data_IF_206490157212
#
_entry.id   IF_206490157212
#
_cell.length_a   1.000
_cell.length_b   1.000
_cell.length_c   1.000
_cell.angle_alpha   90.00
_cell.angle_beta   90.00
_cell.angle_gamma   90.00
#
_symmetry.space_group_name_H-M   'P 1'
#
loop_
_entity.id
_entity.type
_entity.pdbx_description
1 polymer ?
#
# COMPACT_ATOMS: atom_id res chain seq x y z
N UNK A 1 6.50 7.56 -25.72
CA UNK A 1 7.96 7.89 -25.28
C UNK A 1 7.24 8.52 -23.78
N UNK A 2 7.71 7.64 -23.21
CA UNK A 2 7.07 8.62 -21.31
C UNK A 2 8.31 9.57 -21.13
N UNK A 3 7.98 10.46 -20.83
CA UNK A 3 8.54 12.03 -20.80
C UNK A 3 9.88 11.81 -19.52
N UNK A 4 10.24 12.83 -19.06
CA UNK A 4 10.91 13.31 -17.51
C UNK A 4 9.52 13.14 -16.51
N UNK A 5 9.66 13.44 -15.28
CA UNK A 5 9.55 13.04 -13.84
C UNK A 5 8.39 14.74 -14.30
N UNK A 6 7.83 15.22 -14.32
CA UNK A 6 6.91 16.53 -14.22
C UNK A 6 6.84 17.01 -12.14
N UNK A 7 7.34 16.16 -11.52
CA UNK A 7 7.27 16.56 -9.89
C UNK A 7 7.93 17.79 -9.65
N UNK A 8 7.38 18.88 -8.64
CA UNK A 8 7.35 20.11 -9.13
C UNK A 8 8.32 20.33 -7.50
N UNK A 9 7.36 19.59 -6.24
CA UNK A 9 7.49 20.65 -5.12
C UNK A 9 6.88 19.31 -3.91
N UNK A 10 6.83 19.52 -2.25
CA UNK A 10 5.55 19.03 -1.74
C UNK A 10 5.14 19.85 -1.18
N UNK A 11 3.42 19.29 -0.98
CA UNK A 11 2.47 20.22 -0.48
C UNK A 11 1.73 19.57 0.91
N UNK A 12 1.35 20.64 1.78
CA UNK A 12 0.53 19.90 3.17
C UNK A 12 -0.25 19.28 2.64
N UNK A 13 -0.97 18.16 3.31
CA UNK A 13 -2.64 18.14 3.06
C UNK A 13 -3.09 18.96 4.27
N UNK A 14 -2.26 19.17 5.44
CA UNK A 14 -3.18 19.74 6.60
C UNK A 14 -3.52 21.57 6.17
N UNK A 15 -2.42 21.76 5.19
CA UNK A 15 -3.12 23.23 4.74
C UNK A 15 -1.96 23.43 3.18
N UNK A 16 -2.98 23.39 1.75
CA UNK A 16 -2.86 23.08 0.79
C UNK A 16 -1.48 24.54 0.65
N UNK A 17 -1.83 25.95 1.10
CA UNK A 17 -0.91 26.86 0.94
C UNK A 17 0.47 26.74 1.10
N UNK A 18 0.93 25.26 2.23
CA UNK A 18 2.44 25.16 2.80
C UNK A 18 2.88 24.14 1.90
N UNK A 19 3.83 24.60 1.12
CA UNK A 19 4.53 23.97 0.00
C UNK A 19 5.80 23.75 0.22
N UNK A 20 6.46 22.88 -0.42
CA UNK A 20 8.42 22.42 -0.02
C UNK A 20 8.84 22.08 -1.00
N UNK A 21 10.40 22.24 -1.24
CA UNK A 21 10.97 21.40 -2.54
C UNK A 21 10.76 20.14 -2.56
N UNK A 22 10.96 19.32 -3.45
CA UNK A 22 10.54 18.12 -3.88
C UNK A 22 11.71 17.31 -3.02
N UNK A 23 13.23 17.90 -2.96
CA UNK A 23 14.33 17.30 -2.39
C UNK A 23 14.64 18.30 -1.40
N UNK A 24 15.01 17.61 -0.27
CA UNK A 24 15.00 16.08 0.27
C UNK A 24 13.48 15.98 0.40
N UNK A 25 13.53 14.40 0.28
CA UNK A 25 11.99 14.41 0.97
C UNK A 25 11.51 14.51 2.39
N UNK A 26 10.42 15.09 2.58
CA UNK A 26 10.07 15.59 4.15
C UNK A 26 9.47 14.55 4.82
N UNK A 27 9.93 13.65 5.23
CA UNK A 27 9.73 11.92 6.30
C UNK A 27 9.24 11.80 7.51
N UNK A 28 9.15 13.37 8.11
CA UNK A 28 8.57 13.57 9.48
C UNK A 28 7.43 14.60 9.56
N UNK A 29 7.03 14.10 8.79
CA UNK A 29 5.39 14.79 7.86
C UNK A 29 5.67 16.31 7.91
N UNK A 30 4.76 17.14 7.71
CA UNK A 30 4.61 18.53 7.10
C UNK A 30 5.40 19.49 8.71
N UNK A 31 6.69 20.12 8.82
CA UNK A 31 6.84 21.21 9.04
C UNK A 31 6.07 22.35 9.78
N UNK A 32 5.34 22.96 9.06
CA UNK A 32 4.53 23.77 9.52
C UNK A 32 2.78 23.54 9.77
N UNK A 33 2.85 22.26 9.82
CA UNK A 33 1.21 22.03 10.17
C UNK A 33 0.96 21.52 11.17
N UNK A 34 2.35 19.79 11.10
CA UNK A 34 2.56 19.21 12.38
C UNK A 34 2.33 19.75 13.33
N UNK A 35 1.98 19.03 14.39
CA UNK A 35 2.61 19.37 16.35
C UNK A 35 2.63 18.00 16.98
N UNK A 36 3.15 17.92 18.35
CA UNK A 36 2.95 17.03 19.17
C UNK A 36 2.23 16.19 19.20
N UNK A 37 0.96 15.94 18.63
CA UNK A 37 0.23 15.46 18.83
C UNK A 37 -0.48 14.90 17.32
N UNK A 38 -0.06 15.79 16.81
CA UNK A 38 -0.84 14.94 15.17
C UNK A 38 0.03 15.67 13.95
N UNK A 39 0.45 14.54 12.88
CA UNK A 39 1.30 15.31 12.01
C UNK A 39 0.72 14.99 10.62
N UNK A 40 0.79 16.01 10.14
CA UNK A 40 0.43 16.43 8.83
C UNK A 40 1.32 15.31 7.37
N UNK A 41 0.60 14.48 6.69
CA UNK A 41 1.65 13.75 5.36
C UNK A 41 1.61 15.42 4.67
N UNK A 42 2.97 14.82 3.26
CA UNK A 42 3.04 15.76 2.38
C UNK A 42 2.54 15.34 0.77
N UNK A 43 2.11 15.80 0.12
CA UNK A 43 1.75 15.34 -1.32
C UNK A 43 2.71 15.36 -2.34
N UNK A 44 2.62 15.19 -3.25
CA UNK A 44 3.77 15.53 -4.70
C UNK A 44 2.93 16.31 -5.19
N UNK A 45 2.85 17.38 -5.58
CA UNK A 45 2.80 18.69 -6.38
C UNK A 45 3.58 18.48 -8.24
N UNK A 46 2.67 18.79 -8.91
CA UNK A 46 3.17 18.15 -10.54
C UNK A 46 2.53 19.62 -11.08
N UNK A 47 3.30 19.80 -12.46
CA UNK A 47 3.29 20.58 -13.78
C UNK A 47 1.98 19.77 -14.42
N UNK A 48 0.80 20.09 -13.66
CA UNK A 48 -0.21 19.08 -14.29
C UNK A 48 -0.38 19.78 -16.02
N UNK A 49 -0.44 21.20 -16.28
CA UNK A 49 -0.26 21.62 -17.18
C UNK A 49 0.59 21.20 -18.61
N UNK A 50 1.58 20.86 -18.17
CA UNK A 50 2.44 19.83 -19.24
C UNK A 50 2.49 18.25 -19.63
N UNK A 51 1.13 18.02 -18.75
CA UNK A 51 1.18 16.59 -18.89
C UNK A 51 0.45 15.99 -20.29
N UNK A 52 0.96 15.49 -21.22
CA UNK A 52 0.14 14.58 -22.15
C UNK A 52 -1.01 13.72 -21.97
N UNK A 53 -1.98 14.01 -22.31
CA UNK A 53 -3.67 13.05 -22.06
C UNK A 53 -3.06 11.50 -22.71
N UNK A 54 -2.11 11.58 -23.61
CA UNK A 54 -1.60 10.30 -24.42
C UNK A 54 -1.14 8.98 -23.20
N UNK A 55 -0.86 9.69 -22.35
CA UNK A 55 -0.31 9.11 -21.28
C UNK A 55 -1.21 8.21 -20.95
N UNK A 56 -2.70 7.89 -21.14
CA UNK A 56 -3.80 7.44 -20.95
C UNK A 56 -4.17 6.63 -21.83
N UNK A 57 -3.69 6.39 -23.45
CA UNK A 57 -3.81 6.15 -24.44
C UNK A 57 -2.81 4.46 -24.36
N UNK A 58 -1.94 3.82 -23.38
CA UNK A 58 -1.05 3.63 -23.69
C UNK A 58 -1.38 1.96 -23.46
N UNK A 59 -1.33 0.82 -23.77
CA UNK A 59 -1.55 -0.39 -23.91
C UNK A 59 -1.24 -0.99 -21.62
N UNK A 60 -2.02 -1.84 -21.41
CA UNK A 60 -1.64 -2.22 -20.14
C UNK A 60 -0.35 -2.75 -19.82
N UNK A 61 0.43 -2.66 -18.81
CA UNK A 61 1.89 -3.20 -18.68
C UNK A 61 2.63 -3.03 -17.92
N UNK A 62 4.22 -3.60 -17.18
CA UNK A 62 4.48 -3.12 -16.06
C UNK A 62 5.57 -1.93 -16.21
N UNK A 63 6.31 -1.81 -15.75
CA UNK A 63 7.62 -1.03 -15.27
C UNK A 63 6.58 0.20 -14.72
N UNK A 64 6.84 0.84 -13.20
CA UNK A 64 6.12 2.72 -12.93
C UNK A 64 6.78 3.21 -13.84
N UNK A 65 7.77 3.08 -14.88
CA UNK A 65 8.54 4.20 -15.37
C UNK A 65 7.77 4.21 -16.32
N UNK A 66 6.69 4.28 -16.92
CA UNK A 66 5.55 4.24 -17.95
C UNK A 66 4.89 5.51 -17.44
N UNK A 67 4.59 5.31 -16.21
CA UNK A 67 4.44 6.85 -15.77
C UNK A 67 4.95 8.14 -14.96
N UNK A 68 5.88 7.97 -15.81
CA UNK A 68 7.55 8.90 -14.98
C UNK A 68 6.60 10.29 -15.09
N UNK A 69 6.14 10.77 -15.93
CA UNK A 69 5.39 12.35 -15.93
C UNK A 69 4.68 12.74 -14.64
N UNK A 70 4.47 11.34 -14.06
CA UNK A 70 3.16 11.45 -12.86
C UNK A 70 3.98 11.25 -11.79
N UNK A 71 5.11 10.66 -11.68
CA UNK A 71 5.76 10.30 -10.27
C UNK A 71 7.19 10.99 -10.18
N UNK A 72 7.48 10.86 -8.69
CA UNK A 72 8.82 11.71 -8.83
C UNK A 72 9.53 10.77 -9.64
N UNK A 73 11.13 11.65 -9.50
CA UNK A 73 12.32 11.10 -10.01
C UNK A 73 12.51 9.48 -9.79
N UNK A 74 12.43 8.62 -10.64
CA UNK A 74 12.79 6.61 -10.02
C UNK A 74 14.17 6.26 -10.72
N UNK A 75 14.90 7.29 -10.07
CA UNK A 75 16.70 6.62 -9.55
C UNK A 75 17.17 5.58 -9.83
N UNK A 76 16.11 4.40 -8.64
CA UNK A 76 16.57 3.19 -8.57
C UNK A 76 16.20 2.48 -9.67
N UNK A 77 16.87 1.59 -10.36
CA UNK A 77 16.50 0.62 -10.69
C UNK A 77 15.15 -0.31 -10.83
N UNK A 78 14.41 -0.73 -11.65
CA UNK A 78 13.10 -1.43 -11.75
C UNK A 78 13.15 -2.78 -11.53
N UNK A 79 12.06 -3.39 -10.62
CA UNK A 79 12.00 -5.06 -10.83
C UNK A 79 11.06 -5.50 -11.83
N UNK A 80 10.54 -4.60 -12.25
CA UNK A 80 8.86 -5.05 -13.24
C UNK A 80 7.47 -4.84 -12.64
N UNK A 81 7.53 -3.85 -11.25
CA UNK A 81 6.75 -3.84 -10.38
C UNK A 81 5.01 -2.93 -11.76
N UNK A 82 4.04 -3.33 -11.56
CA UNK A 82 2.84 -3.12 -12.12
C UNK A 82 2.24 -4.13 -12.98
N UNK A 83 1.15 -3.65 -13.96
CA UNK A 83 1.04 -4.19 -14.86
C UNK A 83 0.25 -5.31 -14.48
N UNK A 84 -0.11 -5.21 -13.06
CA UNK A 84 -1.00 -6.29 -12.35
C UNK A 84 -2.23 -6.89 -12.76
N UNK A 85 -2.62 -8.28 -13.49
CA UNK A 85 -3.84 -8.75 -13.30
C UNK A 85 -4.90 -8.01 -12.63
N UNK A 86 -6.25 -7.64 -13.62
CA UNK A 86 -7.88 -7.27 -12.88
C UNK A 86 -8.21 -8.64 -13.37
N UNK A 87 -8.91 -9.43 -12.47
CA UNK A 87 -9.69 -10.69 -12.50
C UNK A 87 -11.06 -10.44 -12.16
N UNK A 88 -11.90 -11.35 -13.24
CA UNK A 88 -13.26 -10.77 -12.95
C UNK A 88 -13.43 -12.07 -12.30
N UNK A 89 -14.60 -11.50 -11.35
CA UNK A 89 -14.69 -12.51 -9.81
C UNK A 89 -16.41 -12.49 -9.31
N UNK A 90 -17.03 -12.78 -10.05
CA UNK A 90 -18.41 -13.13 -9.61
C UNK A 90 -19.07 -11.47 -10.35
N UNK A 91 -19.46 -10.65 -8.99
CA UNK A 91 -20.07 -9.36 -9.61
C UNK A 91 -19.05 -8.42 -9.33
N UNK A 92 -17.79 -8.45 -9.09
CA UNK A 92 -16.77 -7.46 -8.65
C UNK A 92 -15.50 -8.04 -9.93
N UNK A 93 -14.56 -6.76 -9.56
CA UNK A 93 -13.18 -7.48 -10.22
C UNK A 93 -11.73 -7.23 -9.31
N UNK A 94 -10.83 -8.11 -9.36
CA UNK A 94 -9.96 -8.57 -8.03
C UNK A 94 -8.66 -7.81 -8.81
N UNK A 95 -8.18 -6.85 -8.35
CA UNK A 95 -7.01 -6.18 -8.76
C UNK A 95 -6.01 -6.81 -7.68
N UNK A 96 -5.12 -7.90 -8.59
CA UNK A 96 -4.06 -8.46 -7.88
C UNK A 96 -3.19 -8.52 -7.59
N UNK A 97 -2.76 -7.70 -7.06
CA UNK A 97 -1.15 -7.05 -6.78
C UNK A 97 -0.16 -7.81 -6.04
N UNK A 98 -0.52 -9.12 -5.65
CA UNK A 98 0.28 -10.49 -5.02
C UNK A 98 1.40 -10.92 -7.02
N UNK A 99 0.71 -10.53 -7.57
CA UNK A 99 1.62 -10.77 -8.87
C UNK A 99 2.78 -9.62 -9.22
N UNK A 100 3.01 -8.60 -8.38
CA UNK A 100 4.38 -7.86 -8.12
C UNK A 100 5.69 -8.71 -7.83
N UNK A 101 6.90 -8.26 -8.30
CA UNK A 101 7.75 -9.37 -7.98
C UNK A 101 8.64 -9.69 -6.37
N UNK A 102 7.97 -8.90 -5.71
CA UNK A 102 8.19 -9.19 -4.08
C UNK A 102 6.58 -10.17 -3.60
N UNK A 103 5.96 -10.32 -4.42
CA UNK A 103 4.29 -10.94 -4.13
C UNK A 103 3.54 -10.10 -3.16
N UNK A 104 3.43 -8.42 -3.80
CA UNK A 104 2.49 -7.43 -2.72
C UNK A 104 2.64 -6.34 -3.75
N UNK A 105 1.83 -5.42 -3.63
CA UNK A 105 1.46 -3.85 -3.57
C UNK A 105 2.34 -3.33 -3.30
N UNK A 106 3.08 -3.38 -2.32
CA UNK A 106 4.39 -2.90 -1.54
C UNK A 106 5.71 -2.76 -2.58
N UNK A 107 6.08 -3.00 -3.63
CA UNK A 107 6.88 -2.69 -4.78
C UNK A 107 6.50 -1.62 -5.32
N UNK A 108 5.18 -1.42 -5.34
CA UNK A 108 4.56 0.36 -6.08
C UNK A 108 5.64 1.66 -4.91
N UNK A 109 5.20 0.74 -3.85
CA UNK A 109 6.02 2.05 -2.86
C UNK A 109 7.50 1.99 -3.09
N UNK A 110 8.09 1.13 -2.67
CA UNK A 110 9.26 0.51 -2.38
C UNK A 110 10.37 1.25 -4.03
N UNK A 111 9.59 1.16 -4.95
CA UNK A 111 10.22 1.67 -6.22
C UNK A 111 10.45 3.48 -6.18
N UNK A 112 9.74 3.76 -5.62
CA UNK A 112 9.71 5.66 -5.56
C UNK A 112 10.47 5.57 -4.41
N UNK A 113 10.02 4.96 -3.14
CA UNK A 113 11.04 5.64 -2.04
C UNK A 113 12.43 5.14 -1.90
N UNK A 114 12.84 4.00 -2.58
CA UNK A 114 14.08 3.90 -2.83
C UNK A 114 15.00 4.71 -3.84
N UNK A 115 14.07 4.96 -4.60
CA UNK A 115 14.23 5.77 -6.05
C UNK A 115 14.99 7.14 -5.23
N UNK A 116 14.21 8.05 -4.31
CA UNK A 116 14.46 8.67 -3.63
C UNK A 116 15.76 8.60 -2.70
N UNK A 117 15.90 7.60 -2.27
CA UNK A 117 16.98 7.29 -1.45
C UNK A 117 18.64 7.68 -2.10
N UNK A 118 18.39 6.47 -3.55
CA UNK A 118 19.04 7.10 -4.79
C UNK A 118 19.31 8.56 -5.00
N UNK A 119 18.16 9.39 -5.47
CA UNK A 119 18.40 11.01 -5.84
C UNK A 119 19.31 11.69 -4.77
N UNK A 120 18.65 10.85 -3.16
CA UNK A 120 19.65 11.78 -2.56
C UNK A 120 21.02 11.79 -1.81
N UNK A 121 21.32 10.80 -2.69
CA UNK A 121 22.44 10.25 -2.43
C UNK A 121 22.92 9.70 -0.64
N UNK A 122 22.04 8.53 -0.76
CA UNK A 122 21.70 8.04 0.98
C UNK A 122 22.74 6.71 0.89
N UNK A 123 23.28 6.76 2.26
CA UNK A 123 24.38 5.13 2.67
C UNK A 123 23.45 4.22 2.34
N UNK A 124 22.20 4.33 2.69
CA UNK A 124 21.20 2.60 2.55
C UNK A 124 19.93 3.17 3.30
N UNK A 125 19.01 2.24 3.23
CA UNK A 125 17.64 2.58 3.59
C UNK A 125 17.33 2.06 5.18
N UNK A 126 16.49 2.42 5.46
CA UNK A 126 15.69 1.76 7.06
C UNK A 126 13.94 2.23 6.89
N UNK A 127 13.73 0.60 7.08
CA UNK A 127 12.62 0.39 7.24
C UNK A 127 11.93 -0.45 8.42
N UNK A 128 10.95 -0.08 9.17
CA UNK A 128 10.22 -0.28 10.23
C UNK A 128 8.71 -1.58 10.13
N UNK A 129 9.01 -2.50 9.74
CA UNK A 129 8.13 -3.33 9.20
C UNK A 129 8.14 -5.09 9.48
N UNK A 130 7.50 -5.51 10.30
CA UNK A 130 7.43 -7.07 10.06
C UNK A 130 6.80 -7.60 8.95
N UNK A 131 6.25 -7.43 8.05
CA UNK A 131 5.64 -7.82 6.80
C UNK A 131 5.87 -7.58 5.24
N UNK A 132 5.21 -7.41 4.48
CA UNK A 132 5.04 -6.77 3.00
C UNK A 132 5.91 -5.78 2.68
N UNK A 133 6.14 -4.80 3.78
CA UNK A 133 7.14 -3.48 3.59
C UNK A 133 8.45 -3.52 3.65
N UNK A 134 8.83 -4.09 4.76
CA UNK A 134 10.41 -5.26 4.69
C UNK A 134 11.05 -5.60 3.65
N UNK A 135 10.39 -7.18 3.23
CA UNK A 135 10.74 -7.73 2.21
C UNK A 135 10.49 -6.56 0.88
N UNK A 136 9.77 -5.87 0.71
CA UNK A 136 9.64 -5.03 -1.10
C UNK A 136 10.98 -4.21 -0.73
N UNK A 137 11.26 -3.64 0.37
CA UNK A 137 12.05 -2.12 0.73
C UNK A 137 13.42 -2.90 0.26
N UNK A 138 13.57 -4.43 1.36
CA UNK A 138 14.98 -5.26 1.57
C UNK A 138 15.33 -5.58 -0.64
N UNK A 139 14.34 -5.87 -1.19
CA UNK A 139 14.25 -6.03 -2.60
C UNK A 139 14.57 -5.25 -3.58
N UNK A 140 14.07 -3.75 -3.19
CA UNK A 140 14.79 -2.68 -4.09
C UNK A 140 16.43 -1.76 -3.95
N UNK A 141 16.08 -2.24 -2.33
CA UNK A 141 17.74 -1.78 -1.83
C UNK A 141 19.08 -2.48 -2.20
N UNK A 142 18.53 -4.12 -2.50
CA UNK A 142 19.40 -5.03 -3.01
C UNK A 142 19.65 -4.79 -4.59
N UNK A 143 18.54 -4.72 -5.31
CA UNK A 143 18.68 -3.80 -6.48
C UNK A 143 19.20 -2.56 -6.89
N UNK A 144 18.83 -1.68 -6.41
CA UNK A 144 19.62 -0.21 -6.62
C UNK A 144 20.90 -0.43 -5.82
N UNK A 145 21.63 -1.35 -4.89
CA UNK A 145 23.31 -1.60 -4.60
C UNK A 145 23.22 -0.74 -3.25
N UNK A 146 22.12 -0.70 -2.73
CA UNK A 146 22.24 0.12 -0.92
C UNK A 146 21.72 -1.15 0.16
N UNK A 147 22.33 -0.62 1.17
CA UNK A 147 22.32 -1.77 2.31
C UNK A 147 20.92 -1.17 2.87
N UNK A 148 20.18 -2.30 3.50
CA UNK A 148 18.88 -1.90 3.51
C UNK A 148 18.94 -2.83 5.26
N UNK A 149 18.42 -1.75 6.30
CA UNK A 149 18.51 -2.38 7.57
C UNK A 149 16.67 -2.44 7.46
N UNK A 150 16.06 -3.76 8.04
CA UNK A 150 14.64 -4.21 8.44
C UNK A 150 14.96 -4.04 10.18
N UNK A 151 13.74 -3.23 10.78
CA UNK A 151 13.30 -3.56 12.09
C UNK A 151 12.10 -4.25 12.13
N UNK A 152 11.80 -5.04 12.41
CA UNK A 152 10.79 -6.35 12.67
C UNK A 152 10.29 -6.65 13.59
N UNK A 153 9.46 -7.32 14.15
CA UNK A 153 9.15 -8.43 15.13
C UNK A 153 9.58 -9.56 15.21
N UNK A 154 9.40 -10.28 16.23
CA UNK A 154 9.83 -11.37 16.68
C UNK A 154 8.96 -12.88 15.49
N UNK A 155 7.48 -11.81 16.29
CA UNK A 155 6.50 -12.55 15.04
C UNK A 155 5.97 -12.60 13.49
N UNK A 156 7.84 -12.09 13.05
CA UNK A 156 7.48 -11.99 11.81
C UNK A 156 6.93 -13.47 10.92
N UNK A 157 6.21 -13.32 9.76
CA UNK A 157 6.07 -14.79 9.41
C UNK A 157 7.37 -15.42 8.54
N UNK A 158 7.55 -16.37 9.10
CA UNK A 158 8.69 -17.13 8.23
C UNK A 158 9.16 -16.69 6.74
N UNK A 159 8.40 -17.14 6.08
CA UNK A 159 8.83 -16.61 4.44
C UNK A 159 8.94 -15.37 4.47
N UNK A 160 8.62 -14.42 4.69
CA UNK A 160 8.87 -12.95 4.72
C UNK A 160 10.20 -13.10 5.47
N UNK A 161 10.80 -13.72 6.42
CA UNK A 161 11.85 -13.20 7.18
C UNK A 161 13.13 -13.63 6.00
N UNK A 162 12.46 -15.42 5.52
CA UNK A 162 13.53 -15.60 4.48
C UNK A 162 13.51 -14.74 3.47
N UNK A 163 12.78 -13.98 2.77
CA UNK A 163 12.87 -13.18 1.53
C UNK A 163 14.20 -12.06 1.73
N UNK A 164 13.57 -11.29 3.26
CA UNK A 164 13.73 -10.39 3.63
C UNK A 164 15.82 -10.95 3.80
N UNK A 165 15.91 -11.74 4.10
CA UNK A 165 17.71 -12.42 4.57
C UNK A 165 18.09 -12.63 2.88
N UNK A 166 17.37 -13.32 2.28
CA UNK A 166 18.22 -13.38 0.74
C UNK A 166 18.19 -12.24 -0.08
N UNK A 167 17.71 -11.34 0.12
CA UNK A 167 17.89 -10.03 -0.41
C UNK A 167 19.24 -9.32 0.17
N UNK A 168 19.81 -9.98 1.31
CA UNK A 168 21.10 -9.07 2.01
C UNK A 168 20.68 -8.27 3.28
N UNK A 169 19.41 -8.46 3.45
CA UNK A 169 19.33 -6.89 4.04
C UNK A 169 19.39 -7.47 5.86
N UNK A 170 19.77 -6.76 6.33
CA UNK A 170 20.65 -6.45 7.77
C UNK A 170 19.01 -6.66 8.70
N UNK A 171 18.44 -7.54 9.30
CA UNK A 171 17.18 -7.57 9.93
C UNK A 171 17.54 -7.52 11.83
N UNK A 172 16.80 -6.81 12.20
CA UNK A 172 17.03 -6.89 13.90
C UNK A 172 15.39 -6.95 14.42
N UNK A 173 15.24 -7.73 14.99
CA UNK A 173 14.12 -7.76 15.95
C UNK A 173 14.26 -7.09 16.97
N UNK A 174 12.99 -6.42 16.99
CA UNK A 174 12.74 -4.97 17.97
C UNK A 174 11.62 -4.78 18.15
N UNK A 175 11.17 -4.36 19.96
CA UNK A 175 10.32 -4.57 20.39
C UNK A 175 9.58 -3.30 19.92
N UNK A 176 8.04 -3.23 19.23
CA UNK A 176 7.41 -2.39 19.16
C UNK A 176 7.92 -1.05 19.49
N UNK A 177 8.03 -0.62 20.91
CA UNK A 177 7.88 0.47 21.45
C UNK A 177 9.60 1.29 21.21
N UNK A 178 10.14 0.47 21.08
CA UNK A 178 11.43 0.56 20.74
C UNK A 178 12.02 1.16 19.33
N UNK A 179 11.04 0.34 18.34
CA UNK A 179 11.16 0.45 16.68
C UNK A 179 11.23 1.92 16.13
N UNK A 180 10.33 2.63 15.97
CA UNK A 180 10.14 3.96 15.89
C UNK A 180 11.47 4.73 16.57
N UNK A 181 11.36 5.01 17.55
CA UNK A 181 12.71 5.26 17.83
C UNK A 181 14.19 5.30 17.53
N UNK A 182 14.53 3.52 17.45
CA UNK A 182 15.77 3.35 16.70
C UNK A 182 16.16 3.39 14.88
N UNK A 183 14.59 3.43 14.77
CA UNK A 183 14.56 4.09 13.13
C UNK A 183 14.81 5.76 12.79
N UNK A 184 14.49 6.47 13.88
CA UNK A 184 14.91 7.29 13.67
C UNK A 184 16.24 7.85 14.25
N UNK A 185 16.80 7.24 15.34
CA UNK A 185 18.28 7.19 15.73
C UNK A 185 19.43 6.74 14.13
N UNK A 186 19.08 5.79 13.95
CA UNK A 186 19.69 5.18 12.32
C UNK A 186 19.43 6.52 11.43
N UNK A 187 18.57 6.68 11.05
CA UNK A 187 17.92 7.83 9.94
C UNK A 187 19.35 9.37 10.44
N UNK A 188 19.35 9.88 11.76
CA UNK A 188 20.01 10.82 12.17
C UNK A 188 21.35 10.63 12.47
N UNK A 189 22.34 9.64 12.58
CA UNK A 189 23.34 9.48 12.96
C UNK A 189 24.09 8.55 11.66
N UNK A 190 23.46 7.80 11.14
CA UNK A 190 23.99 6.96 10.38
C UNK A 190 23.57 7.79 8.73
N UNK A 191 22.55 8.63 8.34
CA UNK A 191 22.09 9.09 7.33
C UNK A 191 21.59 8.00 6.43
N UNK A 192 20.32 7.26 6.99
CA UNK A 192 20.47 6.19 6.05
C UNK A 192 18.99 6.74 5.81
N UNK A 193 18.16 6.73 4.66
CA UNK A 193 16.85 7.22 4.16
C UNK A 193 15.83 6.07 4.82
N UNK A 194 14.99 7.11 5.45
CA UNK A 194 13.83 5.90 6.15
C UNK A 194 12.33 5.86 4.58
N UNK A 195 12.29 4.55 4.87
CA UNK A 195 11.21 4.30 3.84
C UNK A 195 10.21 3.77 4.07
N UNK A 196 10.05 4.26 5.96
CA UNK A 196 8.68 3.94 6.53
C UNK A 196 7.84 4.77 7.55
N UNK A 197 6.91 5.11 8.45
CA UNK A 197 7.19 6.04 8.88
C UNK A 197 8.11 6.33 10.25
N UNK A 198 8.00 7.64 10.50
CA UNK A 198 8.82 8.71 11.65
C UNK A 198 7.63 9.42 12.66
N UNK A 199 6.21 9.47 12.51
CA UNK A 199 5.31 10.54 12.93
C UNK A 199 4.34 9.89 14.33
N UNK A 200 4.08 10.49 15.07
CA UNK A 200 3.12 10.32 15.73
C UNK A 200 1.75 9.72 15.40
N UNK A 201 1.18 9.81 14.56
CA UNK A 201 0.09 9.69 13.21
C UNK A 201 1.18 9.00 12.19
N UNK A 202 0.14 8.21 11.53
CA UNK A 202 0.93 8.08 10.74
C UNK A 202 0.66 8.91 9.00
N UNK A 203 2.21 8.76 8.82
CA UNK A 203 2.31 10.02 7.39
C UNK A 203 2.82 9.16 6.06
N UNK A 204 3.58 8.22 6.60
CA UNK A 204 4.32 7.69 6.02
C UNK A 204 5.35 7.86 5.06
N UNK A 205 5.94 7.24 3.94
CA UNK A 205 6.74 8.07 3.08
C UNK A 205 6.49 8.74 2.31
N UNK A 206 6.30 10.33 1.61
CA UNK A 206 5.82 11.60 1.30
C UNK A 206 5.53 10.63 0.27
N UNK A 207 6.40 10.07 -1.05
CA UNK A 207 6.28 9.75 -2.34
C UNK A 207 5.61 8.31 -2.25
N UNK A 208 5.65 7.09 -0.89
CA UNK A 208 4.49 6.60 -1.13
C UNK A 208 3.62 5.69 -1.75
N UNK A 209 2.64 6.67 -1.58
CA UNK A 209 1.62 7.08 -2.40
C UNK A 209 1.48 6.96 -3.91
N UNK A 210 2.43 7.87 -4.42
CA UNK A 210 3.05 8.09 -5.68
C UNK A 210 3.03 6.42 -6.67
N UNK A 211 3.50 5.34 -5.70
CA UNK A 211 3.45 4.33 -6.72
C UNK A 211 2.00 3.32 -6.53
N UNK A 212 1.45 4.02 -5.75
CA UNK A 212 -0.14 3.50 -5.62
C UNK A 212 -1.00 4.30 -6.47
N UNK A 213 -1.05 5.42 -6.84
CA UNK A 213 -1.62 5.96 -7.26
C UNK A 213 -1.58 5.19 -9.06
N UNK A 214 -0.28 4.47 -9.69
CA UNK A 214 -0.33 4.25 -10.45
C UNK A 214 -1.49 2.61 -10.62
N UNK A 215 -2.07 2.45 -9.66
CA UNK A 215 -3.04 1.31 -9.83
C UNK A 215 -4.32 1.84 -10.07
N UNK A 216 -4.71 3.08 -9.94
CA UNK A 216 -5.94 4.08 -10.41
C UNK A 216 -5.80 3.92 -12.02
N UNK A 217 -5.15 4.32 -12.62
CA UNK A 217 -4.42 4.75 -14.20
C UNK A 217 -4.62 3.06 -14.59
N UNK A 218 -4.08 1.96 -14.15
CA UNK A 218 -4.36 0.54 -14.73
C UNK A 218 -5.56 -0.01 -14.56
N UNK A 219 -6.47 0.69 -13.59
CA UNK A 219 -7.99 0.09 -13.43
C UNK A 219 -8.51 1.40 -14.82
N UNK A 220 -8.41 2.21 -14.64
CA UNK A 220 -8.72 2.57 -16.17
C UNK A 220 -9.04 2.16 -17.42
N UNK A 221 -7.50 1.88 -17.37
CA UNK A 221 -6.76 1.53 -18.90
C UNK A 221 -7.74 0.19 -19.12
N UNK A 222 -7.65 -0.64 -18.16
CA UNK A 222 -8.05 -2.02 -17.99
C UNK A 222 -9.57 -2.25 -18.01
N UNK A 223 -9.90 -1.66 -17.31
CA UNK A 223 -11.63 -1.17 -17.48
C UNK A 223 -11.99 -0.93 -18.60
N UNK A 224 -11.49 0.75 -19.48
CA UNK A 224 -12.14 1.64 -20.23
C UNK A 224 -12.38 2.07 -19.83
N UNK A 225 -13.28 2.11 -18.31
CA UNK A 225 -14.14 3.59 -17.48
C UNK A 225 -13.12 3.66 -16.62
N UNK A 226 -13.76 4.62 -15.32
CA UNK A 226 -13.59 4.51 -13.86
C UNK A 226 -14.25 3.88 -13.41
N UNK A 227 -14.23 2.49 -12.25
CA UNK A 227 -15.44 1.93 -11.78
C UNK A 227 -16.11 2.51 -11.00
N UNK A 228 -17.29 2.13 -10.53
CA UNK A 228 -17.75 2.93 -9.10
C UNK A 228 -17.85 3.15 -8.01
N UNK A 229 -16.51 1.65 -7.83
CA UNK A 229 -16.31 1.82 -5.98
C UNK A 229 -15.30 1.11 -6.07
N UNK A 230 -14.29 1.12 -5.35
CA UNK A 230 -12.79 0.60 -4.86
C UNK A 230 -13.02 0.09 -3.27
N UNK A 231 -12.84 -0.93 -3.36
CA UNK A 231 -12.81 -1.89 -2.08
C UNK A 231 -11.22 -2.42 -1.22
N UNK A 232 -10.79 -1.52 -0.51
CA UNK A 232 -9.09 -1.53 -0.28
C UNK A 232 -8.68 -2.07 0.47
N UNK A 233 -7.84 -3.04 0.81
CA UNK A 233 -7.35 -3.37 2.50
C UNK A 233 -6.66 -2.22 2.89
N UNK A 234 -6.97 -1.48 4.28
CA UNK A 234 -6.65 -0.68 4.81
C UNK A 234 -6.11 -1.05 6.47
N UNK A 235 -5.00 -0.55 6.36
CA UNK A 235 -4.45 -0.87 7.83
C UNK A 235 -3.86 1.01 8.00
N UNK A 236 -2.41 0.96 7.32
CA UNK A 236 -2.24 2.94 7.04
C UNK A 236 -2.73 3.89 6.15
N UNK A 237 -3.64 3.40 5.46
CA UNK A 237 -4.39 4.13 4.48
C UNK A 237 -3.10 5.10 3.29
N UNK A 238 -1.97 4.19 2.95
CA UNK A 238 -1.40 4.87 2.04
C UNK A 238 -1.55 4.50 0.65
N UNK A 239 -1.86 3.22 0.29
CA UNK A 239 -2.73 2.23 -0.58
C UNK A 239 -3.65 2.89 -0.84
N UNK A 240 -5.02 2.99 -0.10
CA UNK A 240 -6.57 3.77 -0.43
C UNK A 240 -6.08 5.11 -0.93
N UNK A 241 -5.31 5.89 -0.25
CA UNK A 241 -4.81 7.14 -0.61
C UNK A 241 -4.38 7.47 -2.36
N UNK A 242 -3.37 6.33 -2.69
CA UNK A 242 -2.59 6.73 -3.42
C UNK A 242 -3.47 6.34 -4.22
N UNK A 243 -4.59 5.11 -4.19
CA UNK A 243 -5.30 4.98 -5.56
C UNK A 243 -6.25 6.16 -5.86
N UNK A 244 -6.89 6.64 -4.66
CA UNK A 244 -7.91 7.61 -4.33
C UNK A 244 -7.13 8.93 -5.85
N UNK A 245 -5.85 9.41 -5.10
CA UNK A 245 -5.40 10.44 -5.60
C UNK A 245 -4.91 10.48 -7.43
N UNK A 246 -4.93 8.93 -7.59
CA UNK A 246 -5.03 9.04 -9.07
C UNK A 246 -5.98 9.12 -9.83
N UNK A 247 -7.21 8.54 -9.03
CA UNK A 247 -8.49 9.30 -9.89
C UNK A 247 -8.67 10.67 -9.89
N UNK A 248 -8.58 10.97 -8.56
CA UNK A 248 -8.67 12.39 -8.74
C UNK A 248 -7.27 13.30 -9.22
N UNK A 249 -6.20 12.74 -10.02
CA UNK A 249 -5.43 13.08 -11.33
C UNK A 249 -6.43 13.02 -12.69
N UNK A 250 -6.78 11.66 -12.78
CA UNK A 250 -7.48 11.74 -13.79
C UNK A 250 -8.60 12.68 -14.05
N UNK A 251 -9.52 12.56 -12.88
CA UNK A 251 -10.40 13.85 -12.78
C UNK A 251 -9.51 15.56 -13.08
N UNK A 252 -8.54 15.60 -12.35
CA UNK A 252 -8.14 17.14 -13.07
C UNK A 252 -7.64 17.31 -14.00
N UNK A 253 -7.31 16.21 -14.73
CA UNK A 253 -6.71 16.26 -16.12
C UNK A 253 -7.56 16.05 -17.26
N UNK A 254 -8.85 16.32 -16.80
CA UNK A 254 -10.03 15.94 -17.65
C UNK A 254 -9.97 14.80 -18.63
N UNK A 255 -9.47 13.53 -18.00
CA UNK A 255 -9.33 12.15 -19.05
C UNK A 255 -10.67 12.01 -18.40
N UNK A 256 -10.96 11.91 -17.68
CA UNK A 256 -12.33 11.55 -17.17
C UNK A 256 -13.04 12.38 -16.55
N UNK A 257 -14.82 12.67 -16.38
CA UNK A 257 -15.72 13.39 -15.63
C UNK A 257 -16.21 12.89 -14.23
N UNK A 258 -15.99 11.79 -13.54
CA UNK A 258 -16.22 10.67 -12.46
C UNK A 258 -14.94 9.92 -11.95
N UNK A 259 -14.94 9.60 -10.69
CA UNK A 259 -14.39 8.98 -9.67
C UNK A 259 -14.91 8.10 -8.54
N UNK A 260 -14.00 7.01 -8.26
CA UNK A 260 -15.08 5.81 -7.81
C UNK A 260 -15.13 6.68 -6.35
N UNK A 261 -15.69 6.00 -5.48
CA UNK A 261 -16.04 6.13 -4.27
C UNK A 261 -14.83 4.80 -3.55
N UNK A 262 -14.40 5.38 -2.96
CA UNK A 262 -13.03 4.68 -1.94
C UNK A 262 -13.81 4.49 -0.65
N UNK A 263 -13.81 2.56 -0.34
CA UNK A 263 -13.95 2.49 0.48
C UNK A 263 -12.71 1.22 1.28
N UNK A 264 -12.76 1.94 2.81
CA UNK A 264 -11.54 1.50 3.19
C UNK A 264 -12.07 0.29 4.29
N UNK A 265 -10.97 -0.39 4.27
CA UNK A 265 -11.33 -2.07 4.32
C UNK A 265 -10.93 -2.35 5.78
N UNK A 266 -11.22 -2.14 6.87
CA UNK A 266 -10.15 -2.60 7.79
C UNK A 266 -10.32 -3.49 8.57
N UNK A 267 -9.70 -3.71 9.55
CA UNK A 267 -10.22 -4.56 10.29
C UNK A 267 -10.82 -4.41 11.73
N UNK A 268 -11.73 -5.08 12.20
CA UNK A 268 -12.76 -4.63 13.47
C UNK A 268 -12.35 -4.60 14.58
N UNK A 269 -10.52 -5.19 14.56
CA UNK A 269 -10.59 -4.96 15.84
C UNK A 269 -9.82 -4.07 16.29
N UNK A 270 -9.94 -2.50 15.44
CA UNK A 270 -9.48 -1.39 15.91
C UNK A 270 -9.75 -0.38 14.76
N UNK A 271 -9.66 -0.57 13.67
CA UNK A 271 -10.42 0.68 12.58
C UNK A 271 -10.66 2.13 13.11
N UNK A 272 -8.75 2.77 13.01
CA UNK A 272 -8.73 3.90 13.35
C UNK A 272 -9.28 4.65 12.04
N UNK A 273 -9.67 4.34 11.44
CA UNK A 273 -9.56 5.45 9.96
C UNK A 273 -11.86 5.64 9.71
N UNK A 274 -12.20 4.46 10.31
CA UNK A 274 -13.81 4.71 10.51
C UNK A 274 -13.77 5.40 11.78
N UNK A 275 -13.02 5.45 12.99
CA UNK A 275 -13.37 5.82 14.08
C UNK A 275 -13.07 7.63 14.39
N UNK A 276 -12.59 8.04 13.12
CA UNK A 276 -11.49 8.92 12.98
C UNK A 276 -12.45 10.47 11.37
N UNK A 277 -13.29 9.13 10.75
CA UNK A 277 -14.26 10.24 9.70
C UNK A 277 -15.46 10.10 10.55
N UNK A 278 -15.91 8.95 11.64
CA UNK A 278 -17.18 9.48 12.30
C UNK A 278 -17.24 10.36 13.72
N UNK A 279 -15.81 10.70 14.15
CA UNK A 279 -15.73 12.05 15.03
C UNK A 279 -15.46 12.88 14.15
N UNK A 280 -14.98 13.09 12.65
CA UNK A 280 -14.63 14.25 11.82
C UNK A 280 -13.73 14.50 12.16
N UNK A 281 -12.71 13.87 12.46
CA UNK A 281 -11.40 13.98 13.06
C UNK A 281 -10.26 13.88 11.80
N UNK A 282 -9.36 14.53 11.50
CA UNK A 282 -7.97 14.46 10.79
C UNK A 282 -7.26 12.95 10.91
N UNK A 283 -7.53 12.61 11.70
CA UNK A 283 -6.78 11.39 12.68
C UNK A 283 -6.87 10.58 13.44
N UNK A 284 -6.99 9.29 13.54
CA UNK A 284 -7.09 8.71 15.40
C UNK A 284 -6.54 7.76 15.51
N UNK A 285 -6.45 7.26 17.08
CA UNK A 285 -5.87 6.40 17.73
C UNK A 285 -6.87 5.05 18.41
N UNK A 286 -6.58 3.95 18.17
CA UNK A 286 -7.46 2.77 18.62
C UNK A 286 -6.74 1.98 19.56
N UNK A 287 -7.02 0.91 20.76
CA UNK A 287 -6.59 0.19 20.72
C UNK A 287 -6.96 -0.89 19.92
N UNK A 288 -5.83 -1.75 19.81
CA UNK A 288 -5.77 -2.36 18.75
C UNK A 288 -5.89 -4.47 19.18
N UNK A 289 -7.21 -4.90 18.95
CA UNK A 289 -7.62 -6.20 19.49
C UNK A 289 -6.18 -6.98 18.58
N UNK A 290 -6.42 -8.06 19.26
CA UNK A 290 -6.17 -9.44 18.69
C UNK A 290 -6.70 -9.57 16.95
N UNK A 291 -5.77 -9.92 15.95
CA UNK A 291 -6.31 -10.19 14.57
C UNK A 291 -4.88 -10.97 14.17
N UNK A 292 -5.50 -12.01 13.03
CA UNK A 292 -4.85 -12.72 12.18
C UNK A 292 -4.47 -11.81 10.85
N UNK A 293 -5.41 -10.84 10.33
CA UNK A 293 -5.00 -9.75 9.24
C UNK A 293 -3.46 -9.01 9.45
N UNK A 294 -2.49 -9.46 9.70
CA UNK A 294 -1.49 -8.74 10.26
C UNK A 294 -0.63 -6.99 9.48
N UNK A 295 -1.49 -7.55 7.67
CA UNK A 295 -0.97 -6.48 7.12
C UNK A 295 -1.76 -5.59 7.32
N UNK A 296 -3.10 -5.16 7.71
CA UNK A 296 -3.90 -3.92 8.02
C UNK A 296 -3.87 -3.62 9.79
N UNK A 297 -3.23 -4.82 10.26
CA UNK A 297 -3.22 -4.92 12.19
C UNK A 297 -2.49 -3.03 11.92
N UNK A 298 -3.05 -2.05 12.20
CA UNK A 298 -2.76 -0.72 12.20
C UNK A 298 -3.88 0.00 13.57
N UNK A 299 -3.13 0.49 14.58
CA UNK A 299 -3.55 1.16 15.35
C UNK A 299 -3.90 2.31 15.45
N UNK A 300 -2.89 3.09 14.79
CA UNK A 300 -3.18 4.31 14.14
C UNK A 300 -3.51 4.61 12.59
N UNK A 301 -4.57 5.56 12.33
CA UNK A 301 -4.93 6.19 11.49
C UNK A 301 -4.13 7.39 10.90
N UNK A 302 -4.44 7.99 9.38
CA UNK A 302 -3.70 8.96 8.99
C UNK A 302 -4.83 9.68 8.50
N UNK A 303 -4.21 11.31 8.38
CA UNK A 303 -5.24 11.91 7.34
C UNK A 303 -5.39 11.91 5.99
N UNK A 304 -4.74 11.19 5.12
CA UNK A 304 -4.48 10.04 4.06
C UNK A 304 -5.52 10.14 4.37
N UNK A 305 -5.93 8.78 4.73
CA UNK A 305 -7.05 8.00 4.64
C UNK A 305 -8.85 8.64 5.03
N UNK A 306 -8.47 9.50 5.73
CA UNK A 306 -9.72 10.53 6.10
C UNK A 306 -9.86 11.23 4.93
N UNK A 307 -9.00 11.70 4.44
CA UNK A 307 -9.39 12.57 2.90
C UNK A 307 -9.63 11.80 2.04
N UNK A 308 -8.96 10.61 1.45
CA UNK A 308 -9.64 9.73 0.15
C UNK A 308 -10.90 9.28 0.60
N UNK A 309 -11.45 8.89 1.82
CA UNK A 309 -12.67 8.27 2.08
C UNK A 309 -13.49 9.60 1.79
N UNK A 310 -13.34 10.79 2.60
CA UNK A 310 -14.25 11.89 2.72
C UNK A 310 -14.33 12.45 0.98
N UNK A 311 -13.27 12.70 0.43
CA UNK A 311 -13.58 13.19 -0.71
C UNK A 311 -13.97 12.55 -2.07
N UNK A 312 -13.88 11.67 -1.86
CA UNK A 312 -14.52 10.21 -2.69
C UNK A 312 -16.10 9.91 -2.63
N UNK A 313 -16.84 10.50 -1.37
CA UNK A 313 -17.83 10.48 -0.95
C UNK A 313 -17.95 8.76 -0.62
N UNK A 314 -16.89 8.13 -0.30
CA UNK A 314 -17.02 6.80 0.22
C UNK A 314 -17.21 5.99 1.73
N UNK A 315 -16.77 5.54 2.21
CA UNK A 315 -16.77 4.47 3.57
C UNK A 315 -15.94 4.08 3.97
N UNK A 316 -15.71 3.75 5.61
CA UNK A 316 -15.42 2.83 5.92
C UNK A 316 -16.03 1.72 6.63
N UNK A 317 -15.73 0.72 6.28
CA UNK A 317 -16.15 -0.68 6.50
C UNK A 317 -15.52 -1.59 7.63
N UNK A 318 -15.61 -1.92 8.95
CA UNK A 318 -15.32 -2.94 9.45
C UNK A 318 -15.33 -4.23 9.54
N UNK A 319 -14.04 -5.05 9.07
CA UNK A 319 -14.31 -6.90 8.76
C UNK A 319 -13.70 -7.33 9.69
N UNK A 320 -14.49 -8.33 10.04
CA UNK A 320 -13.46 -9.57 11.24
C UNK A 320 -13.09 -10.57 10.67
N UNK A 321 -11.90 -11.23 11.31
CA UNK A 321 -11.13 -12.08 10.47
C UNK A 321 -11.68 -13.22 9.98
N UNK A 322 -12.60 -13.79 10.75
CA UNK A 322 -14.11 -15.01 9.78
C UNK A 322 -14.13 -14.18 8.18
N UNK A 323 -14.84 -13.24 8.62
CA UNK A 323 -15.39 -12.71 7.04
C UNK A 323 -14.00 -12.69 5.84
N UNK A 324 -13.02 -12.19 6.55
CA UNK A 324 -11.81 -12.06 5.72
C UNK A 324 -11.14 -13.60 4.95
N UNK A 325 -11.24 -14.32 6.04
CA UNK A 325 -10.79 -15.77 6.08
C UNK A 325 -12.07 -16.81 4.84
N UNK A 326 -13.43 -16.44 5.22
CA UNK A 326 -14.22 -16.32 4.08
C UNK A 326 -14.13 -16.14 2.44
N UNK A 327 -13.54 -14.52 2.66
CA UNK A 327 -13.30 -14.45 1.37
C UNK A 327 -11.96 -14.92 0.78
N UNK A 328 -11.11 -15.01 1.39
CA UNK A 328 -9.87 -15.83 1.30
C UNK A 328 -9.89 -17.56 0.52
N UNK A 329 -11.32 -18.10 1.34
CA UNK A 329 -11.27 -19.17 0.91
C UNK A 329 -12.25 -19.31 -0.51
N UNK A 330 -12.87 -18.19 -0.39
CA UNK A 330 -13.65 -17.96 -2.16
C UNK A 330 -12.85 -17.76 -3.01
N UNK A 331 -11.63 -16.53 -2.82
CA UNK A 331 -10.42 -16.37 -3.63
C UNK A 331 -9.98 -17.84 -3.92
N UNK A 332 -9.46 -18.46 -2.70
CA UNK A 332 -8.45 -19.65 -2.90
C UNK A 332 -9.41 -20.79 -4.08
N UNK A 333 -10.72 -20.68 -3.60
CA UNK A 333 -11.07 -21.62 -4.75
C UNK A 333 -11.21 -20.98 -6.59
N UNK A 334 -10.89 -19.75 -6.61
CA UNK A 334 -11.38 -19.58 -7.94
C UNK A 334 -9.71 -19.56 -8.64
N UNK A 335 -8.60 -19.74 -7.98
CA UNK A 335 -7.66 -20.41 -8.30
C UNK A 335 -6.11 -18.86 -8.00
N UNK A 336 -7.14 -17.93 -7.20
CA UNK A 336 -6.22 -16.60 -6.44
C UNK A 336 -6.41 -16.80 -4.59
N UNK A 337 -5.12 -17.31 -4.59
CA UNK A 337 -4.62 -17.99 -3.10
C UNK A 337 -3.91 -16.48 -2.66
N UNK A 338 -4.87 -15.71 -1.75
CA UNK A 338 -4.22 -14.22 -1.52
C UNK A 338 -3.88 -14.34 0.26
N UNK A 339 -2.54 -13.31 1.06
CA UNK A 339 -3.09 -13.21 2.02
C UNK A 339 -4.06 -12.49 2.98
N UNK A 340 -4.62 -13.34 4.20
CA UNK A 340 -5.46 -12.72 5.08
C UNK A 340 -6.00 -11.06 5.06
N UNK A 341 -4.89 -10.13 5.32
CA UNK A 341 -5.34 -9.24 5.17
C UNK A 341 -5.44 -8.49 3.52
N UNK A 342 -5.43 -9.26 2.26
CA UNK A 342 -5.21 -8.82 1.46
C UNK A 342 -6.59 -9.10 0.61
N UNK A 343 -7.43 -9.53 1.63
CA UNK A 343 -8.63 -10.18 1.07
C UNK A 343 -10.07 -9.31 1.97
N UNK A 344 -9.24 -7.93 2.88
CA UNK A 344 -10.26 -7.36 3.53
C UNK A 344 -11.35 -6.72 2.42
N UNK A 345 -10.41 -6.07 0.99
CA UNK A 345 -11.48 -5.80 0.21
C UNK A 345 -12.97 -6.43 -0.17
N UNK A 346 -12.69 -7.48 -0.71
CA UNK A 346 -13.64 -8.31 -0.76
C UNK A 346 -14.93 -8.56 0.31
N UNK A 347 -13.92 -9.20 1.28
CA UNK A 347 -14.71 -9.25 2.69
C UNK A 347 -15.50 -7.86 3.00
N UNK A 348 -15.42 -6.83 2.57
CA UNK A 348 -15.90 -5.58 2.96
C UNK A 348 -17.39 -5.30 2.00
N UNK A 349 -16.76 -5.31 0.73
CA UNK A 349 -17.91 -5.47 0.12
C UNK A 349 -19.58 -6.46 0.28
N UNK A 350 -19.01 -7.98 0.84
CA UNK A 350 -19.57 -9.01 1.26
C UNK A 350 -20.49 -9.11 2.06
N UNK A 351 -19.70 -7.87 3.22
CA UNK A 351 -20.46 -7.12 4.63
C UNK A 351 -21.69 -5.75 3.85
N UNK A 352 -21.05 -5.54 2.95
CA UNK A 352 -21.82 -3.96 2.57
C UNK A 352 -23.20 -4.14 1.89
N UNK A 353 -23.09 -5.45 1.02
CA UNK A 353 -23.90 -5.95 -0.03
C UNK A 353 -24.74 -5.12 -0.29
N UNK A 354 -24.14 -3.41 -0.96
CA UNK A 354 -24.80 -2.22 -1.83
C UNK A 354 -24.08 -2.74 -3.33
N UNK A 355 -25.33 -2.44 -3.98
CA UNK A 355 -25.24 -2.17 -5.47
C UNK A 355 -24.75 -0.95 -6.06
N UNK A 356 -24.11 -1.21 -7.10
CA UNK A 356 -23.08 -0.07 -7.61
C UNK A 356 -23.50 0.39 -8.97
N UNK A 357 -23.92 0.99 -9.50
CA UNK A 357 -23.94 1.71 -11.33
C UNK A 357 -22.59 1.73 -11.48
N UNK A 358 -21.98 0.38 -12.32
CA UNK A 358 -20.41 0.18 -13.05
C UNK A 358 -19.85 -0.93 -12.12
N UNK A 359 -18.64 -0.86 -12.57
CA UNK A 359 -17.69 -2.12 -12.27
C UNK A 359 -17.62 -1.67 -10.74
N UNK A 360 -17.07 -2.79 -9.91
CA UNK A 360 -16.55 -2.45 -8.71
C UNK A 360 -15.05 -3.88 -8.63
N UNK A 361 -14.29 -2.76 -7.75
CA UNK A 361 -12.80 -3.16 -7.56
C UNK A 361 -12.70 -3.71 -6.48
N UNK A 362 -12.08 -4.55 -5.81
CA UNK A 362 -11.30 -5.42 -4.92
C UNK A 362 -10.16 -5.31 -4.97
N UNK A 363 -9.18 -4.62 -4.42
CA UNK A 363 -7.80 -4.71 -4.47
C UNK A 363 -7.28 -5.91 -3.46
N UNK A 364 -6.68 -6.79 -4.23
CA UNK A 364 -5.75 -8.17 -3.31
C UNK A 364 -4.48 -7.98 -3.28
N UNK A 365 -4.06 -7.85 -2.06
CA UNK A 365 -2.81 -7.07 -2.03
C UNK A 365 -1.24 -7.63 -1.62
N UNK A 366 -1.52 -9.01 -1.60
CA UNK A 366 -0.30 -9.79 -1.07
C UNK A 366 -0.65 -11.51 -1.49
N UNK A 367 0.45 -12.37 -2.05
CA UNK A 367 0.18 -13.54 -2.09
C UNK A 367 -0.01 -14.53 -0.32
N UNK A 368 -1.15 -15.25 -0.65
CA UNK A 368 -1.46 -16.00 -0.03
C UNK A 368 -0.17 -17.06 0.82
N UNK A 369 0.68 -16.88 0.15
CA UNK A 369 2.45 -17.57 0.94
C UNK A 369 3.14 -16.66 1.58
N UNK A 370 2.73 -15.57 2.08
CA UNK A 370 3.27 -14.54 3.03
C UNK A 370 1.95 -14.42 3.76
N UNK A 371 0.97 -15.46 4.07
CA UNK A 371 0.21 -15.61 5.44
C UNK A 371 1.14 -16.00 6.81
N UNK A 372 0.21 -16.05 8.08
CA UNK A 372 0.76 -16.78 8.70
C UNK A 372 0.63 -18.11 9.00
N UNK A 373 1.99 -18.75 9.61
CA UNK A 373 1.33 -20.41 9.45
C UNK A 373 2.33 -20.82 7.79
N UNK A 374 2.15 -20.00 6.95
CA UNK A 374 2.62 -20.94 5.79
C UNK A 374 3.82 -21.46 5.28
N UNK A 375 3.86 -22.91 5.29
CA UNK A 375 5.13 -23.58 5.29
C UNK A 375 5.83 -24.24 6.46
N UNK A 376 4.70 -24.42 7.51
CA UNK A 376 4.91 -25.45 8.70
C UNK A 376 4.63 -26.42 8.69
N UNK A 377 3.06 -26.72 7.92
CA UNK A 377 2.01 -27.76 7.69
C UNK A 377 2.60 -28.93 7.04
N UNK A 378 2.86 -30.27 7.28
CA UNK A 378 2.83 -31.27 6.57
C UNK A 378 1.73 -32.59 6.14
N UNK A 379 1.73 -32.42 4.90
CA UNK A 379 0.21 -33.42 4.33
C UNK A 379 0.12 -34.59 5.11
N UNK A 380 -0.55 -34.94 6.01
CA UNK A 380 -0.94 -36.71 6.94
C UNK A 380 -0.73 -37.09 5.91
N UNK A 381 0.26 -38.60 6.40
CA UNK A 381 0.28 -39.65 5.76
C UNK A 381 -1.24 -40.78 5.76
N UNK A 382 -1.16 -41.14 4.66
CA UNK A 382 -2.61 -41.96 5.06
C UNK A 382 -1.68 -43.29 5.00
N UNK A 383 -1.91 -43.85 6.48
CA UNK A 383 -0.81 -45.56 6.40
C UNK A 383 -1.68 -46.31 5.52
N UNK A 384 -2.66 -46.51 5.59
CA UNK A 384 -3.04 -47.57 4.50
C UNK A 384 -4.63 -46.96 4.08
N UNK A 385 -4.13 -45.86 2.83
CA UNK A 385 -4.86 -45.48 1.96
C UNK A 385 -5.82 -46.00 1.20
N UNK A 386 -7.56 -45.48 1.09
CA UNK A 386 -8.59 -46.28 0.85
C UNK A 386 -9.54 -45.52 0.00
N UNK A 387 -10.54 -45.69 -1.03
CA UNK A 387 -10.96 -44.92 -2.01
C UNK A 387 -11.75 -44.37 -0.79
N UNK A 388 -12.68 -44.41 0.63
CA UNK A 388 -13.05 -43.83 0.81
C UNK A 388 -12.27 -42.23 1.90
N UNK A 389 -11.16 -42.47 1.56
CA UNK A 389 -10.11 -41.41 2.01
C UNK A 389 -10.09 -40.36 1.40
N UNK A 390 -10.13 -40.31 -0.19
CA UNK A 390 -10.11 -39.43 -1.16
C UNK A 390 -11.48 -39.39 -1.55
N UNK A 391 -12.79 -39.57 -1.32
CA UNK A 391 -14.46 -38.72 -1.53
C UNK A 391 -14.83 -37.60 -0.63
N UNK A 392 -15.05 -36.51 -2.00
CA UNK A 392 -15.56 -35.54 -1.44
C UNK A 392 -16.34 -35.05 -0.04
#
# INVERSE_FOLDING_TARGET
MNGPSLALRQRSLGDPTAEFPLFPPLTRGCPKTSTEEIAYPLDVVYDYAKVDRRLFEQAPGPDLARWSPLLPPLDAPTLGEGGTPLVPFGDVFIKDESRNPTWSHKDRLNRVAVSAAVASGAPGVVVASSGNHGASAAAYAARAGLPAIVLASADSPPAVQAFVRAYGAKVASVPGEKRWPLLREIVDRLGYHPVSNQTVTHTGHPFGPEGYKTIAYELFLQLGEVPAAVFTPTGYAELLYGVWKGFAELLLLGVTEKAPRMFSCETAAGGPHAKALAAGLPAAVVELGPTDAYGVAGSVGGHRGVVAVRDSGGEAVLVTDEEMRRAQRELARAGLWQELSGTAGLAGHRRLRRDFDGPVVCVATSSGFKDLGVGGERYPVLEDPTLDDLMP
#
